data_IF_364211237632
#
_entry.id   IF_364211237632
#
_cell.length_a   1.000
_cell.length_b   1.000
_cell.length_c   1.000
_cell.angle_alpha   90.00
_cell.angle_beta   90.00
_cell.angle_gamma   90.00
#
_symmetry.space_group_name_H-M   'P 1'
#
loop_
_entity.id
_entity.type
_entity.pdbx_description
1 polymer ?
#
# COMPACT_ATOMS: atom_id res chain seq x y z
N UNK A 1 -5.44 -21.98 2.46
CA UNK A 1 -4.48 -21.35 2.93
C UNK A 1 -3.74 -20.44 2.00
N UNK A 2 -3.97 -19.14 1.92
CA UNK A 2 -2.99 -18.38 1.19
C UNK A 2 -2.08 -17.61 1.96
N UNK A 3 -1.56 -17.18 1.41
CA UNK A 3 -0.03 -16.53 1.88
C UNK A 3 -0.97 -15.38 2.52
N UNK A 4 -2.23 -14.76 1.82
CA UNK A 4 -2.71 -13.60 3.03
C UNK A 4 -3.51 -13.98 3.30
N UNK A 5 -3.08 -15.41 4.13
CA UNK A 5 -4.26 -15.67 5.85
C UNK A 5 -4.28 -14.53 6.65
N UNK A 6 -2.63 -14.63 6.94
CA UNK A 6 -2.63 -13.01 8.51
C UNK A 6 -3.56 -11.83 8.00
N UNK A 7 -4.10 -11.84 7.17
CA UNK A 7 -4.62 -9.91 6.67
C UNK A 7 -6.06 -10.35 7.26
N UNK A 8 -6.64 -11.29 7.10
CA UNK A 8 -7.94 -11.86 7.11
C UNK A 8 -7.70 -12.46 8.69
N UNK A 9 -7.29 -12.62 9.13
CA UNK A 9 -6.95 -12.81 10.77
C UNK A 9 -6.63 -11.71 11.62
N UNK A 10 -6.41 -10.69 11.08
CA UNK A 10 -6.30 -9.16 11.59
C UNK A 10 -7.34 -8.49 11.44
N UNK A 11 -7.29 -7.33 12.79
CA UNK A 11 -8.39 -6.88 12.79
C UNK A 11 -8.20 -5.09 11.92
N UNK A 12 -8.29 -5.38 10.59
CA UNK A 12 -7.47 -4.56 9.58
C UNK A 12 -8.99 -4.37 9.08
N UNK A 13 -9.21 -2.99 8.65
CA UNK A 13 -10.63 -2.95 7.77
C UNK A 13 -10.64 -3.15 6.43
N UNK A 14 -11.86 -3.50 6.17
CA UNK A 14 -11.56 -4.49 4.88
C UNK A 14 -10.57 -3.00 3.48
N UNK A 15 -11.01 -1.84 3.73
CA UNK A 15 -10.28 -0.81 2.83
C UNK A 15 -8.86 -0.99 2.72
N UNK A 16 -8.42 -1.45 4.18
CA UNK A 16 -6.70 -1.94 4.41
C UNK A 16 -6.66 -3.00 3.51
N UNK A 17 -7.20 -4.37 3.67
CA UNK A 17 -6.88 -5.15 3.36
C UNK A 17 -6.71 -5.40 1.58
N UNK A 18 -7.54 -4.75 1.41
CA UNK A 18 -7.78 -4.21 -0.58
C UNK A 18 -6.52 -3.62 -0.70
N UNK A 19 -6.13 -2.53 -0.09
CA UNK A 19 -5.21 -1.99 -0.75
C UNK A 19 -3.94 -2.93 -0.67
N UNK A 20 -4.32 -3.42 0.68
CA UNK A 20 -2.85 -4.02 0.69
C UNK A 20 -2.48 -5.29 -0.35
N UNK A 21 -3.87 -6.02 -0.66
CA UNK A 21 -3.41 -6.97 -2.34
C UNK A 21 -3.23 -6.23 -2.98
N UNK A 22 -4.05 -5.14 -3.58
CA UNK A 22 -3.64 -4.32 -4.27
C UNK A 22 -1.93 -4.28 -4.72
N UNK A 23 -1.30 -3.71 -3.62
CA UNK A 23 -0.13 -3.43 -3.63
C UNK A 23 0.57 -4.55 -3.83
N UNK A 24 0.35 -6.22 -3.12
CA UNK A 24 1.18 -7.41 -2.99
C UNK A 24 1.24 -7.76 -4.32
N UNK A 25 -0.09 -7.10 -5.23
CA UNK A 25 0.04 -7.63 -7.01
C UNK A 25 1.09 -6.90 -7.60
N UNK A 26 1.00 -5.30 -7.46
CA UNK A 26 1.84 -4.91 -7.99
C UNK A 26 3.18 -4.70 -8.00
N UNK A 27 3.48 -5.33 -6.84
CA UNK A 27 5.24 -5.44 -6.04
C UNK A 27 5.70 -6.41 -6.96
N UNK A 28 7.56 -6.17 -6.95
CA UNK A 28 8.15 -6.30 -7.62
C UNK A 28 8.52 -7.85 -6.60
N UNK A 29 9.66 -8.73 -6.79
CA UNK A 29 10.21 -9.77 -6.53
C UNK A 29 10.48 -9.45 -4.89
N UNK A 30 11.30 -7.95 -4.94
CA UNK A 30 11.49 -7.54 -3.75
C UNK A 30 10.51 -6.84 -2.50
N UNK A 31 9.25 -7.15 -3.38
CA UNK A 31 8.05 -6.41 -2.37
C UNK A 31 7.85 -5.00 -2.81
N UNK A 32 8.09 -4.65 -3.19
CA UNK A 32 8.36 -2.96 -3.72
C UNK A 32 7.43 -2.34 -5.12
N UNK A 33 6.84 -1.63 -4.52
CA UNK A 33 5.65 -0.95 -5.92
C UNK A 33 5.66 0.65 -5.68
N UNK A 34 5.35 1.69 -6.84
CA UNK A 34 5.37 2.56 -6.60
C UNK A 34 4.39 3.32 -6.88
N UNK A 35 2.74 2.77 -6.87
CA UNK A 35 1.93 3.16 -7.33
C UNK A 35 1.74 4.69 -6.66
N UNK A 36 0.84 5.59 -7.43
CA UNK A 36 0.17 6.99 -6.58
C UNK A 36 -0.91 6.72 -5.94
N UNK A 37 -1.58 7.68 -4.74
CA UNK A 37 -2.60 7.64 -4.12
C UNK A 37 -4.10 7.42 -4.97
N UNK A 38 -3.19 8.41 -6.13
CA UNK A 38 -4.57 8.92 -6.96
C UNK A 38 -5.10 7.71 -7.80
N UNK A 39 -3.62 6.92 -8.92
CA UNK A 39 -3.76 5.49 -8.96
C UNK A 39 -4.51 4.37 -8.32
N UNK A 40 -4.24 4.36 -6.94
CA UNK A 40 -4.83 3.15 -5.97
C UNK A 40 -6.19 3.30 -5.86
N UNK A 41 -6.61 4.74 -5.56
CA UNK A 41 -8.07 5.10 -5.63
C UNK A 41 -9.03 4.88 -7.08
N UNK A 42 -8.26 5.10 -7.60
CA UNK A 42 -8.66 4.87 -9.40
C UNK A 42 -9.24 3.39 -9.40
N UNK A 43 -7.71 2.56 -9.32
CA UNK A 43 -8.11 1.32 -9.56
C UNK A 43 -8.84 0.14 -8.75
N UNK A 44 -9.14 0.91 -7.62
CA UNK A 44 -9.86 -0.07 -6.38
C UNK A 44 -11.27 1.07 -6.35
N UNK A 45 -11.71 2.26 -6.77
CA UNK A 45 -13.11 2.86 -6.63
C UNK A 45 -13.15 3.26 -5.59
N UNK A 46 -11.91 3.45 -4.97
CA UNK A 46 -11.69 4.60 -3.37
C UNK A 46 -11.67 6.09 -3.63
N UNK A 47 -11.87 6.51 -2.34
CA UNK A 47 -11.60 7.90 -2.55
C UNK A 47 -10.21 8.06 -2.17
N UNK A 48 -9.39 8.76 -2.47
CA UNK A 48 -7.38 9.35 -2.26
C UNK A 48 -8.02 9.03 -0.65
N UNK A 49 -8.52 9.66 -0.01
CA UNK A 49 -8.74 9.84 1.64
C UNK A 49 -9.03 8.69 1.91
N UNK A 50 -9.74 7.77 1.13
CA UNK A 50 -10.06 6.22 2.19
C UNK A 50 -8.72 5.35 1.99
N UNK A 51 -8.03 5.94 0.49
CA UNK A 51 -6.55 5.36 0.40
C UNK A 51 -5.59 5.49 0.94
N UNK A 52 -5.76 6.67 1.62
CA UNK A 52 -4.42 7.25 3.22
C UNK A 52 -4.70 6.80 3.96
N UNK A 53 -6.49 6.94 4.79
CA UNK A 53 -6.43 5.82 5.93
C UNK A 53 -6.05 4.73 5.66
N UNK A 54 -6.57 3.84 4.71
CA UNK A 54 -5.84 2.47 4.22
C UNK A 54 -4.66 2.52 4.78
N UNK A 55 -3.44 3.03 3.64
CA UNK A 55 -2.08 2.93 4.16
C UNK A 55 -1.49 3.29 5.76
N UNK A 56 -2.29 4.44 6.25
CA UNK A 56 -1.67 4.53 7.62
C UNK A 56 -2.45 3.26 8.51
N UNK A 57 -3.02 2.44 8.48
CA UNK A 57 -3.81 1.10 9.15
C UNK A 57 -2.79 0.15 8.55
N UNK A 58 -2.63 0.41 7.28
CA UNK A 58 -1.81 -1.02 7.12
C UNK A 58 0.02 -0.25 8.12
N UNK A 59 0.35 0.67 7.93
CA UNK A 59 1.77 1.14 8.29
C UNK A 59 1.46 0.51 9.69
N UNK A 60 0.53 0.77 10.53
CA UNK A 60 0.76 1.01 11.55
C UNK A 60 0.52 -0.31 12.37
N UNK A 61 0.03 -1.31 11.42
CA UNK A 61 0.04 -2.59 11.86
C UNK A 61 1.31 -3.23 11.29
N UNK A 62 2.23 -2.20 10.60
CA UNK A 62 3.64 -3.11 10.13
C UNK A 62 3.58 -3.93 9.09
N UNK A 63 2.62 -3.70 8.80
CA UNK A 63 2.11 -4.77 7.41
C UNK A 63 3.56 -4.18 5.78
N UNK A 64 3.27 -2.67 5.90
CA UNK A 64 4.01 -2.01 5.21
C UNK A 64 5.20 -1.22 5.82
N UNK A 65 6.13 -0.63 4.52
CA UNK A 65 6.54 0.47 5.29
C UNK A 65 6.63 1.60 3.37
N UNK A 66 6.58 2.73 4.31
CA UNK A 66 6.90 3.72 3.03
C UNK A 66 7.41 4.90 3.15
N UNK A 67 8.59 4.95 1.81
CA UNK A 67 10.03 5.69 1.65
C UNK A 67 9.35 6.66 0.82
N UNK A 68 9.62 8.23 0.95
CA UNK A 68 9.64 8.97 0.17
C UNK A 68 10.73 9.24 -0.51
N UNK A 69 11.28 9.22 -1.67
CA UNK A 69 11.73 9.72 -2.81
C UNK A 69 11.59 11.25 -3.23
N UNK A 70 12.94 12.28 -3.24
CA UNK A 70 12.78 13.37 -4.15
C UNK A 70 13.58 13.47 -4.98
N UNK A 71 13.22 14.26 -6.20
CA UNK A 71 14.20 14.62 -7.16
C UNK A 71 13.95 16.09 -6.99
N UNK A 72 15.53 15.77 -7.28
CA UNK A 72 16.80 16.96 -6.87
C UNK A 72 15.66 18.23 -8.03
N UNK A 73 15.48 18.16 -8.76
CA UNK A 73 14.84 18.94 -9.65
C UNK A 73 13.29 19.20 -9.52
N UNK A 74 12.17 19.38 -8.52
CA UNK A 74 11.41 20.24 -8.11
C UNK A 74 10.27 18.90 -9.16
N UNK A 75 10.63 17.73 -8.93
CA UNK A 75 9.78 16.91 -9.41
C UNK A 75 9.01 16.59 -8.37
N UNK A 76 7.75 15.50 -8.76
CA UNK A 76 6.75 14.92 -7.90
C UNK A 76 7.97 13.74 -7.04
N UNK A 77 7.49 14.26 -5.89
CA UNK A 77 7.60 13.16 -4.81
C UNK A 77 7.63 11.75 -5.35
N UNK A 78 7.95 10.70 -5.12
CA UNK A 78 7.45 9.55 -5.22
C UNK A 78 6.91 8.92 -4.12
N UNK A 79 6.40 7.76 -3.91
CA UNK A 79 6.47 7.21 -2.19
C UNK A 79 6.27 5.79 -2.84
N UNK A 80 7.42 5.03 -2.17
CA UNK A 80 7.62 3.86 -2.35
C UNK A 80 6.65 2.49 -0.89
N UNK A 81 6.62 1.77 -1.40
CA UNK A 81 5.77 0.62 -0.70
C UNK A 81 6.84 -0.40 -0.29
N UNK A 82 6.90 -0.61 0.40
CA UNK A 82 7.70 -2.01 0.83
C UNK A 82 6.79 -2.89 1.54
N UNK A 83 6.16 -3.97 1.33
CA UNK A 83 5.33 -4.69 2.02
C UNK A 83 5.82 -5.98 2.46
N UNK A 84 5.88 -5.61 4.23
CA UNK A 84 6.35 -6.62 5.21
C UNK A 84 6.01 -7.90 5.57
N UNK A 85 4.08 -8.15 5.00
CA UNK A 85 3.82 -9.66 5.12
C UNK A 85 4.32 -10.57 4.54
N UNK A 86 5.71 -10.37 3.55
CA UNK A 86 5.70 -11.73 3.19
C UNK A 86 6.70 -12.63 3.55
#
# INVERSE_FOLDING_TARGET
>A
MGRLNFLYQSDLPHRAISVYIYLDDRANKDGECWPSISTIAKELKLSQSTVRRALRDLRKAKLIETEQRYRKKGGKSSLLYKLKGK
#
